data_IF_864384046434
#
_entry.id   IF_864384046434
#
_cell.length_a   1.000
_cell.length_b   1.000
_cell.length_c   1.000
_cell.angle_alpha   90.00
_cell.angle_beta   90.00
_cell.angle_gamma   90.00
#
_symmetry.space_group_name_H-M   'P 1'
#
loop_
_entity.id
_entity.type
_entity.pdbx_description
1 polymer ?
#
# COMPACT_ATOMS: atom_id res chain seq x y z
N UNK A 1 2.70 -19.38 -5.15
CA UNK A 1 3.61 -18.33 -5.12
C UNK A 1 4.18 -18.41 -3.98
N UNK A 2 4.89 -17.51 -3.29
CA UNK A 2 5.40 -17.87 -1.44
C UNK A 2 5.04 -16.03 -1.15
N UNK A 3 5.84 -15.64 0.24
CA UNK A 3 5.83 -14.69 0.60
C UNK A 3 6.04 -13.85 0.21
N UNK A 4 7.28 -13.94 -0.18
CA UNK A 4 8.23 -12.79 -0.76
C UNK A 4 8.08 -12.43 -2.02
N UNK A 5 7.62 -13.51 -2.78
CA UNK A 5 7.68 -12.92 -4.67
C UNK A 5 6.20 -12.48 -4.09
N UNK A 6 5.08 -12.63 -3.22
CA UNK A 6 3.50 -11.89 -3.72
C UNK A 6 3.91 -10.42 -2.52
N UNK A 7 4.97 -10.08 -1.55
CA UNK A 7 5.17 -8.90 -1.13
C UNK A 7 6.21 -7.92 -2.50
N UNK A 8 6.93 -8.64 -2.78
CA UNK A 8 7.72 -8.05 -4.24
C UNK A 8 6.39 -7.43 -5.42
N UNK A 9 5.43 -8.35 -5.45
CA UNK A 9 4.50 -7.88 -6.53
C UNK A 9 3.55 -7.05 -5.73
N UNK A 10 3.00 -6.71 -5.23
CA UNK A 10 2.76 -5.75 -4.10
C UNK A 10 3.54 -4.40 -3.83
N UNK A 11 4.40 -4.89 -3.93
CA UNK A 11 5.02 -3.39 -4.37
C UNK A 11 5.42 -2.86 -5.40
N UNK A 12 5.72 -3.66 -6.54
CA UNK A 12 5.94 -2.71 -7.75
C UNK A 12 4.13 -2.94 -8.73
N UNK A 13 3.31 -3.37 -8.00
CA UNK A 13 1.77 -3.39 -8.79
C UNK A 13 1.15 -2.68 -7.71
N UNK A 14 1.21 -2.11 -6.94
CA UNK A 14 0.28 -1.41 -5.81
C UNK A 14 0.89 -0.45 -4.61
N UNK A 15 2.14 -0.07 -4.19
CA UNK A 15 2.63 0.62 -3.90
C UNK A 15 3.28 1.79 -4.64
N UNK A 16 3.83 1.19 -5.18
CA UNK A 16 4.98 2.43 -6.29
C UNK A 16 3.91 3.01 -7.45
N UNK A 17 3.02 2.28 -7.85
CA UNK A 17 1.90 3.12 -8.37
C UNK A 17 1.42 3.68 -8.32
N UNK A 18 0.23 3.38 -6.86
CA UNK A 18 -0.04 4.58 -5.87
C UNK A 18 0.25 5.73 -5.70
N UNK A 19 1.77 5.39 -5.53
CA UNK A 19 2.38 6.74 -5.32
C UNK A 19 3.13 7.51 -6.55
N UNK A 20 3.11 7.08 -7.70
CA UNK A 20 3.59 7.96 -9.09
C UNK A 20 2.12 8.08 -9.28
N UNK A 21 1.16 7.40 -9.35
CA UNK A 21 -0.20 7.91 -10.05
C UNK A 21 -0.30 8.81 -9.08
N UNK A 22 -0.32 9.17 -7.81
CA UNK A 22 -1.10 10.10 -6.67
C UNK A 22 -0.34 11.39 -7.68
N UNK A 23 1.25 11.37 -7.41
CA UNK A 23 1.90 12.48 -8.12
C UNK A 23 1.59 12.99 -9.34
N UNK A 24 1.34 12.22 -10.09
CA UNK A 24 0.93 12.25 -11.67
C UNK A 24 -0.53 13.17 -11.38
N UNK A 25 -1.69 12.90 -10.65
CA UNK A 25 -2.42 13.34 -10.74
C UNK A 25 -2.86 14.72 -10.22
N UNK A 26 -1.79 15.32 -8.80
CA UNK A 26 -1.57 16.27 -8.29
C UNK A 26 -1.04 16.81 -9.14
N UNK A 27 -0.11 16.64 -10.05
CA UNK A 27 0.89 18.14 -10.80
C UNK A 27 0.33 18.19 -12.62
N UNK A 28 -0.37 16.75 -13.06
CA UNK A 28 -1.18 16.96 -13.99
C UNK A 28 -2.72 16.31 -13.77
N UNK A 29 -3.48 17.12 -13.37
CA UNK A 29 -5.19 16.18 -12.65
C UNK A 29 -5.72 15.96 -14.19
N UNK A 30 -6.37 14.84 -14.20
CA UNK A 30 -6.88 14.05 -15.52
C UNK A 30 -8.80 14.61 -15.54
N UNK A 31 -9.58 15.20 -16.57
CA UNK A 31 -10.62 14.88 -16.63
C UNK A 31 -11.31 16.71 -16.84
N UNK A 32 -12.33 16.13 -17.72
CA UNK A 32 -12.74 17.78 -18.69
C UNK A 32 -13.29 18.60 -18.14
N UNK A 33 -13.22 18.50 -16.85
CA UNK A 33 -13.81 19.81 -15.94
C UNK A 33 -13.14 19.64 -14.88
N UNK A 34 -12.55 20.38 -14.44
CA UNK A 34 -11.37 19.85 -13.28
C UNK A 34 -11.76 20.87 -11.86
N UNK A 35 -12.21 20.88 -11.23
CA UNK A 35 -12.31 22.01 -10.28
C UNK A 35 -11.36 22.50 -10.06
N UNK A 36 -11.64 24.35 -9.29
CA UNK A 36 -10.86 25.06 -9.01
C UNK A 36 -9.60 24.53 -7.73
N UNK A 37 -10.66 23.61 -6.65
CA UNK A 37 -9.05 23.11 -6.32
C UNK A 37 -8.24 22.18 -6.73
N UNK A 38 -8.94 21.38 -7.56
CA UNK A 38 -7.90 20.41 -8.31
C UNK A 38 -6.67 21.68 -8.92
N UNK A 39 -7.04 22.23 -9.89
CA UNK A 39 -6.41 23.16 -10.44
C UNK A 39 -5.22 24.26 -9.30
N UNK A 40 -5.70 24.37 -7.98
CA UNK A 40 -5.11 25.38 -7.37
C UNK A 40 -3.43 24.33 -6.89
N UNK A 41 -4.32 22.77 -6.64
CA UNK A 41 -3.42 22.36 -6.32
C UNK A 41 -2.40 22.04 -7.11
N UNK A 42 -2.52 21.50 -8.19
CA UNK A 42 -1.47 21.61 -9.33
C UNK A 42 -0.67 22.66 -9.55
N UNK A 43 -1.13 24.26 -10.06
CA UNK A 43 -0.39 24.92 -9.58
C UNK A 43 0.31 25.22 -8.63
N UNK A 44 0.22 25.12 -7.36
CA UNK A 44 0.60 24.63 -6.48
C UNK A 44 2.33 23.37 -6.36
N UNK A 45 1.71 22.82 -6.76
CA UNK A 45 2.96 21.58 -7.22
C UNK A 45 3.82 22.00 -7.87
N UNK A 46 3.89 22.10 -8.90
CA UNK A 46 4.20 22.88 -10.04
C UNK A 46 5.09 23.93 -10.04
N UNK A 47 4.64 24.77 -9.10
CA UNK A 47 5.47 25.75 -8.61
C UNK A 47 6.68 25.67 -7.83
N UNK A 48 6.85 24.67 -7.39
CA UNK A 48 7.93 24.11 -5.63
C UNK A 48 8.93 24.25 -7.05
N UNK A 49 10.50 24.01 -5.36
CA UNK A 49 11.21 23.78 -6.17
C UNK A 49 11.92 22.31 -6.28
N UNK A 50 12.94 22.01 -7.05
CA UNK A 50 13.15 20.59 -7.26
C UNK A 50 13.08 19.99 -5.51
N UNK A 51 13.67 20.22 -4.59
CA UNK A 51 13.84 19.99 -3.14
C UNK A 51 12.73 19.96 -2.72
N UNK A 52 11.67 21.09 -2.89
CA UNK A 52 10.10 20.62 -2.15
C UNK A 52 9.49 19.73 -3.15
N UNK A 53 9.70 19.71 -4.13
CA UNK A 53 8.85 17.85 -5.14
C UNK A 53 9.21 16.89 -4.44
N UNK A 54 10.81 16.63 -4.61
CA UNK A 54 11.38 15.37 -3.88
C UNK A 54 11.19 15.07 -2.42
N UNK A 55 10.26 16.31 -1.44
CA UNK A 55 10.17 16.19 -0.58
C UNK A 55 8.18 15.26 -0.42
N UNK A 56 8.12 16.26 -1.55
CA UNK A 56 6.48 15.84 -1.49
C UNK A 56 6.13 14.37 -2.13
N UNK A 57 6.95 14.36 -3.07
CA UNK A 57 7.46 12.98 -4.26
C UNK A 57 7.62 11.62 -2.59
N UNK A 58 8.63 11.97 -1.93
CA UNK A 58 8.97 10.66 -0.47
C UNK A 58 7.62 10.67 0.43
N UNK A 59 6.98 12.20 0.70
CA UNK A 59 6.10 11.97 1.44
C UNK A 59 4.73 11.34 1.02
N UNK A 60 4.30 11.11 -0.36
CA UNK A 60 3.01 10.46 -0.96
C UNK A 60 3.74 9.10 -0.68
N UNK A 61 5.20 8.45 -1.15
CA UNK A 61 5.57 7.26 -1.31
C UNK A 61 5.61 6.76 -0.28
N UNK A 62 5.89 6.93 0.85
CA UNK A 62 5.92 6.53 1.98
C UNK A 62 4.85 6.57 2.68
N UNK A 63 4.11 7.34 2.24
CA UNK A 63 2.63 7.39 3.17
C UNK A 63 2.14 5.65 2.51
N UNK A 64 1.70 6.04 1.04
CA UNK A 64 1.48 4.56 0.28
C UNK A 64 2.20 3.25 0.88
N UNK A 65 3.70 2.91 1.08
CA UNK A 65 4.02 2.24 1.51
C UNK A 65 3.67 1.56 3.24
N UNK A 66 3.85 2.69 3.95
CA UNK A 66 2.90 2.57 5.49
C UNK A 66 1.77 2.43 5.46
N UNK A 67 0.81 2.79 4.48
CA UNK A 67 -0.30 1.42 4.69
C UNK A 67 -0.53 0.41 3.97
N UNK A 68 0.01 0.10 2.84
CA UNK A 68 0.38 -1.15 2.51
C UNK A 68 1.17 -2.42 3.89
N UNK A 69 2.49 -1.91 4.67
CA UNK A 69 3.06 -2.16 5.70
C UNK A 69 1.82 -2.39 6.99
N UNK A 70 0.96 -1.05 7.39
CA UNK A 70 -0.43 -1.08 8.15
C UNK A 70 -0.94 -2.35 7.77
N UNK A 71 -1.22 -2.93 6.43
CA UNK A 71 -2.40 -3.66 5.98
C UNK A 71 -1.81 -5.38 6.32
N UNK A 72 -0.40 -5.54 5.97
CA UNK A 72 0.30 -6.54 6.30
C UNK A 72 0.58 -6.62 8.24
N UNK A 73 0.62 -6.11 8.89
CA UNK A 73 0.56 -6.32 10.21
C UNK A 73 -0.90 -6.63 10.76
N UNK A 74 -2.04 -6.09 9.81
CA UNK A 74 -3.11 -7.08 10.27
C UNK A 74 -3.72 -7.90 9.88
N UNK A 75 -3.22 -8.36 8.72
CA UNK A 75 -2.84 -10.09 7.91
C UNK A 75 -2.09 -10.98 8.59
N UNK A 76 -0.93 -10.69 9.57
CA UNK A 76 -0.02 -11.06 10.48
C UNK A 76 -0.22 -11.23 11.60
N UNK A 77 -1.41 -10.88 11.91
CA UNK A 77 -1.72 -10.48 13.36
C UNK A 77 -1.15 -9.08 14.56
N UNK A 78 -0.65 -8.91 13.68
CA UNK A 78 0.77 -8.16 14.72
C UNK A 78 0.14 -6.45 14.77
N UNK A 79 -1.11 -6.53 14.31
CA UNK A 79 -2.34 -5.28 14.96
C UNK A 79 -3.45 -5.57 14.58
N UNK A 80 -4.13 -5.96 15.86
CA UNK A 80 -5.35 -6.71 16.10
C UNK A 80 -6.46 -5.45 15.77
N UNK A 81 -7.69 -5.77 14.83
CA UNK A 81 -8.35 -4.86 13.87
C UNK A 81 -9.81 -5.85 14.62
N UNK A 82 -10.52 -6.77 16.06
CA UNK A 82 -11.32 -6.88 16.02
C UNK A 82 -10.97 -7.34 17.77
N UNK A 83 -11.89 -6.26 18.84
CA UNK A 83 -11.70 -6.45 20.33
C UNK A 83 -12.40 -7.02 21.11
N UNK A 84 -13.89 -7.74 20.60
CA UNK A 84 -14.41 -8.44 21.12
C UNK A 84 -14.37 -9.94 21.67
N UNK A 85 -14.91 -10.82 22.48
CA UNK A 85 -14.84 -11.64 23.37
C UNK A 85 -14.62 -13.25 22.17
N UNK A 86 -15.11 -13.13 20.97
CA UNK A 86 -14.91 -14.25 19.98
C UNK A 86 -14.34 -13.74 18.65
N UNK A 87 -13.08 -13.73 18.69
CA UNK A 87 -12.31 -13.42 17.71
C UNK A 87 -12.33 -14.17 16.46
N UNK A 88 -12.20 -13.64 15.24
CA UNK A 88 -12.10 -14.58 14.20
C UNK A 88 -10.64 -14.44 13.77
N UNK A 89 -10.18 -14.93 12.91
CA UNK A 89 -8.68 -14.71 12.32
C UNK A 89 -8.69 -14.52 11.21
N UNK A 90 -7.68 -13.69 10.19
CA UNK A 90 -7.79 -13.69 8.76
C UNK A 90 -7.08 -14.78 8.71
N UNK A 91 -6.79 -15.38 7.41
CA UNK A 91 -6.05 -16.01 6.38
C UNK A 91 -5.83 -15.38 4.86
N UNK A 92 -4.14 -15.24 4.32
CA UNK A 92 -4.46 -14.92 2.73
C UNK A 92 -4.17 -16.22 2.57
N UNK A 93 -4.44 -16.97 1.39
CA UNK A 93 -4.20 -17.75 0.68
C UNK A 93 -3.71 -17.57 -1.07
N UNK A 94 -2.87 -18.14 -1.69
CA UNK A 94 -2.47 -18.17 -2.69
C UNK A 94 -3.09 -19.70 -3.36
N UNK A 95 -3.93 -19.83 -4.22
CA UNK A 95 -5.12 -20.55 -4.77
C UNK A 95 -4.77 -20.93 -6.11
N UNK A 96 -4.35 -21.90 -6.82
CA UNK A 96 -4.25 -22.46 -7.98
C UNK A 96 -4.71 -23.94 -8.20
N UNK A 97 -4.67 -24.42 -9.32
CA UNK A 97 -5.11 -25.21 -9.79
C UNK A 97 -4.27 -26.88 -8.87
N UNK A 98 -3.01 -26.61 -8.41
CA UNK A 98 -2.02 -27.67 -8.15
C UNK A 98 -2.20 -27.22 -7.23
N UNK A 99 -2.29 -26.15 -6.20
CA UNK A 99 -1.75 -25.98 -4.80
C UNK A 99 -2.39 -24.68 -4.19
N UNK A 100 -2.66 -24.89 -2.83
CA UNK A 100 -2.68 -23.90 -1.50
C UNK A 100 -1.94 -23.12 -0.53
N UNK A 101 -1.17 -22.67 -0.77
CA UNK A 101 -0.48 -22.05 -0.22
C UNK A 101 -0.70 -20.52 0.88
N UNK A 102 -0.71 -20.70 2.03
CA UNK A 102 -1.24 -19.95 2.99
C UNK A 102 0.28 -18.65 3.02
N UNK A 103 -0.23 -17.63 2.86
CA UNK A 103 0.84 -16.38 3.17
C UNK A 103 1.07 -15.44 4.06
N UNK A 104 -0.32 -15.56 4.62
CA UNK A 104 -0.49 -15.11 6.23
C UNK A 104 -1.73 -15.31 6.97
N UNK A 105 -1.57 -15.31 8.36
CA UNK A 105 -2.49 -16.02 9.19
C UNK A 105 -2.47 -15.09 10.11
N UNK A 106 -3.19 -14.39 10.65
CA UNK A 106 -3.19 -13.45 11.90
C UNK A 106 -3.46 -14.78 13.39
N UNK A 107 -3.28 -16.09 12.99
CA UNK A 107 -3.66 -16.75 14.15
C UNK A 107 -2.61 -17.99 14.45
N UNK A 108 -1.80 -17.54 13.16
CA UNK A 108 -0.51 -19.21 13.16
C UNK A 108 0.56 -18.10 13.57
N UNK A 109 1.56 -18.68 13.94
CA UNK A 109 2.91 -18.83 13.68
C UNK A 109 3.31 -18.77 12.56
N UNK A 110 4.09 -17.60 12.02
CA UNK A 110 3.85 -17.81 10.25
C UNK A 110 5.77 -17.80 10.27
N UNK A 111 6.34 -18.58 9.42
CA UNK A 111 7.81 -18.13 9.65
C UNK A 111 8.34 -17.43 9.35
N UNK A 112 7.94 -16.20 8.61
CA UNK A 112 8.05 -14.80 7.85
C UNK A 112 6.65 -13.90 7.78
N UNK A 113 6.72 -13.12 8.30
CA UNK A 113 5.38 -11.96 7.96
C UNK A 113 5.86 -11.21 6.97
N UNK A 114 4.29 -10.62 6.44
CA UNK A 114 4.32 -10.02 5.28
C UNK A 114 5.29 -8.51 5.22
N UNK A 115 4.75 -7.70 6.45
CA UNK A 115 5.28 -6.63 6.70
C UNK A 115 6.97 -6.34 6.63
N UNK A 116 7.20 -7.39 7.71
CA UNK A 116 8.60 -7.35 7.54
C UNK A 116 9.15 -7.68 6.07
N UNK A 117 8.73 -7.95 5.21
CA UNK A 117 9.31 -8.54 3.70
C UNK A 117 8.76 -7.08 3.10
N UNK A 118 8.23 -6.45 3.44
CA UNK A 118 7.98 -4.90 2.56
C UNK A 118 8.71 -3.95 2.84
#
# INVERSE_FOLDING_TARGET
MDQAVFVELVRALVVEPAASDTISQISNPSGRNLSEERKRRAAWFNGLSADQRANVEYAVADGARAAAFGLFCVLDGARVIENGPSRGHLELRYINAASNTLLASSAADMPTSLHELL
#
